data_IF_939985853944
#
_entry.id   IF_939985853944
#
_cell.length_a   1.000
_cell.length_b   1.000
_cell.length_c   1.000
_cell.angle_alpha   90.00
_cell.angle_beta   90.00
_cell.angle_gamma   90.00
#
_symmetry.space_group_name_H-M   'P 1'
#
loop_
_entity.id
_entity.type
_entity.pdbx_description
1 polymer ?
#
# COMPACT_ATOMS: atom_id res chain seq x y z
N UNK A 1 -3.92 7.68 -34.44
CA UNK A 1 -3.63 6.45 -34.36
C UNK A 1 -1.86 5.94 -33.85
N UNK A 2 -1.43 7.43 -33.55
CA UNK A 2 0.10 7.38 -33.23
C UNK A 2 -0.16 7.11 -31.57
N UNK A 3 -0.59 7.09 -31.11
CA UNK A 3 -0.56 7.20 -29.49
C UNK A 3 -0.97 5.67 -29.07
N UNK A 4 -1.71 4.78 -29.73
CA UNK A 4 -2.07 3.27 -29.14
C UNK A 4 -0.72 2.07 -29.90
N UNK A 5 -0.13 3.08 -30.44
CA UNK A 5 1.11 2.17 -30.39
C UNK A 5 2.62 2.29 -30.25
N UNK A 6 2.42 3.53 -29.07
CA UNK A 6 3.63 3.73 -28.11
C UNK A 6 2.71 3.11 -27.04
N UNK A 7 2.24 2.69 -26.52
CA UNK A 7 1.56 1.84 -25.58
C UNK A 7 1.64 0.78 -25.30
N UNK A 8 1.18 -0.08 -26.81
CA UNK A 8 1.42 -1.52 -27.06
C UNK A 8 3.01 -1.89 -26.69
N UNK A 9 3.88 -0.93 -27.64
CA UNK A 9 5.19 -1.27 -27.36
C UNK A 9 5.81 -1.03 -25.84
N UNK A 10 5.78 0.18 -25.41
CA UNK A 10 5.91 0.15 -24.18
C UNK A 10 5.19 -1.11 -22.71
N UNK A 11 4.43 -1.45 -23.37
CA UNK A 11 3.55 -2.59 -22.62
C UNK A 11 4.20 -4.26 -22.74
N UNK A 12 5.04 -4.73 -24.00
CA UNK A 12 5.83 -5.62 -24.64
C UNK A 12 7.07 -5.12 -23.85
N UNK A 13 7.94 -4.26 -24.09
CA UNK A 13 8.85 -4.04 -23.52
C UNK A 13 9.21 -4.21 -22.05
N UNK A 14 8.40 -4.00 -21.13
CA UNK A 14 8.22 -4.33 -19.75
C UNK A 14 7.58 -5.78 -19.65
N UNK A 15 6.83 -6.03 -20.26
CA UNK A 15 6.88 -7.73 -19.92
C UNK A 15 8.36 -8.72 -20.64
N UNK A 16 8.69 -7.98 -21.30
CA UNK A 16 10.24 -8.81 -21.83
C UNK A 16 11.14 -8.62 -20.46
N UNK A 17 11.35 -7.56 -20.19
CA UNK A 17 12.38 -6.88 -18.78
C UNK A 17 12.03 -7.69 -17.74
N UNK A 18 10.37 -7.77 -17.39
CA UNK A 18 9.79 -8.24 -16.19
C UNK A 18 10.51 -9.75 -16.32
N UNK A 19 10.46 -10.80 -17.45
CA UNK A 19 10.41 -12.15 -17.62
C UNK A 19 12.19 -12.30 -17.33
N UNK A 20 13.40 -11.07 -18.06
CA UNK A 20 14.28 -11.18 -18.23
C UNK A 20 14.81 -11.23 -16.78
N UNK A 21 14.20 -10.33 -15.73
CA UNK A 21 14.68 -10.36 -13.80
C UNK A 21 14.22 -12.01 -13.80
N UNK A 22 13.16 -12.24 -13.94
CA UNK A 22 12.80 -13.79 -13.03
C UNK A 22 13.60 -14.57 -13.70
N UNK A 23 14.06 -14.60 -14.65
CA UNK A 23 15.15 -15.55 -15.17
C UNK A 23 16.69 -15.28 -14.58
N UNK A 24 16.94 -14.26 -14.63
CA UNK A 24 18.49 -13.72 -13.53
C UNK A 24 18.00 -14.09 -12.20
N UNK A 25 16.85 -13.59 -11.01
CA UNK A 25 16.38 -14.35 -10.27
C UNK A 25 16.78 -16.00 -9.59
N UNK A 26 15.78 -16.24 -10.42
CA UNK A 26 15.73 -17.94 -11.05
C UNK A 26 17.59 -18.69 -11.32
N UNK A 27 18.39 -18.26 -11.75
CA UNK A 27 19.64 -18.09 -11.55
C UNK A 27 20.71 -17.98 -10.74
N UNK A 28 19.79 -17.46 -9.72
CA UNK A 28 20.52 -16.52 -8.44
C UNK A 28 21.81 -15.45 -8.20
N UNK A 29 21.11 -14.41 -9.57
CA UNK A 29 21.96 -13.09 -10.18
C UNK A 29 20.98 -12.41 -9.35
N UNK A 30 20.59 -12.24 -8.19
CA UNK A 30 19.79 -11.60 -7.71
C UNK A 30 19.73 -9.68 -7.60
N UNK A 31 21.42 -9.33 -7.37
CA UNK A 31 21.20 -8.05 -8.27
C UNK A 31 21.10 -7.49 -9.03
N UNK A 32 21.43 -8.15 -10.41
CA UNK A 32 21.42 -8.14 -11.29
C UNK A 32 19.51 -8.21 -11.88
N UNK A 33 18.94 -9.29 -11.47
CA UNK A 33 17.71 -9.29 -10.99
C UNK A 33 16.66 -7.72 -10.96
N UNK A 34 17.34 -7.65 -9.30
CA UNK A 34 16.87 -6.33 -8.72
C UNK A 34 17.17 -4.71 -9.78
N UNK A 35 17.76 -5.00 -10.14
CA UNK A 35 18.38 -3.68 -11.41
C UNK A 35 17.48 -3.77 -12.30
N UNK A 36 16.76 -4.64 -12.92
CA UNK A 36 16.23 -4.93 -14.57
C UNK A 36 14.66 -4.19 -13.23
N UNK A 37 14.16 -4.76 -12.27
CA UNK A 37 12.75 -4.40 -11.79
C UNK A 37 12.93 -3.15 -11.39
N UNK A 38 13.62 -2.60 -10.90
CA UNK A 38 13.75 -1.47 -10.31
C UNK A 38 13.52 0.33 -11.54
N UNK A 39 14.56 -0.52 -12.73
CA UNK A 39 14.57 0.07 -13.79
C UNK A 39 12.38 0.27 -14.88
N UNK A 40 12.35 -0.70 -14.50
CA UNK A 40 10.89 -1.09 -14.56
C UNK A 40 9.98 -0.28 -13.87
N UNK A 41 10.22 -0.15 -12.60
CA UNK A 41 9.68 0.52 -11.31
C UNK A 41 9.64 1.98 -11.53
N UNK A 42 11.09 2.48 -12.29
CA UNK A 42 11.33 3.75 -12.33
C UNK A 42 10.87 4.54 -13.41
N UNK A 43 10.12 3.60 -14.45
CA UNK A 43 9.84 3.67 -15.97
C UNK A 43 7.86 4.10 -15.06
N UNK A 44 7.65 3.92 -14.19
CA UNK A 44 6.30 3.96 -13.49
C UNK A 44 5.40 2.96 -13.61
N UNK A 45 6.20 1.40 -13.88
CA UNK A 45 5.25 0.51 -13.60
C UNK A 45 5.21 -0.10 -12.41
N UNK A 46 3.86 -0.09 -12.01
CA UNK A 46 3.44 -0.30 -10.73
C UNK A 46 2.62 -1.60 -10.50
N UNK A 47 3.29 -2.36 -9.72
CA UNK A 47 2.21 -3.96 -9.59
C UNK A 47 2.92 -4.21 -8.27
N UNK A 48 1.98 -5.08 -7.70
CA UNK A 48 2.09 -5.68 -6.35
C UNK A 48 3.11 -6.62 -6.58
N UNK A 49 3.03 -7.40 -7.46
CA UNK A 49 4.29 -8.50 -7.82
C UNK A 49 5.48 -7.85 -8.61
N UNK A 50 5.54 -6.77 -8.92
CA UNK A 50 6.73 -6.13 -9.43
C UNK A 50 7.43 -6.21 -8.14
N UNK A 51 7.22 -5.41 -6.86
CA UNK A 51 7.35 -4.44 -5.84
C UNK A 51 7.73 -6.08 -4.67
N UNK A 52 7.13 -6.78 -5.44
CA UNK A 52 7.21 -8.24 -4.31
C UNK A 52 8.11 -8.86 -4.85
N UNK A 53 9.12 -9.02 -6.49
CA UNK A 53 9.91 -9.74 -7.16
C UNK A 53 10.89 -8.78 -6.59
N UNK A 54 10.73 -7.31 -6.50
CA UNK A 54 12.22 -6.59 -5.61
C UNK A 54 12.25 -6.91 -4.66
N UNK A 55 11.58 -6.90 -3.51
CA UNK A 55 11.74 -7.45 -2.42
C UNK A 55 12.06 -8.74 -2.23
N UNK A 56 12.00 -9.35 -2.49
CA UNK A 56 12.74 -11.02 -2.67
C UNK A 56 14.35 -11.57 -2.92
N UNK A 57 14.48 -10.20 -3.97
CA UNK A 57 15.77 -10.34 -4.76
C UNK A 57 16.64 -9.14 -3.41
N UNK A 58 16.07 -7.93 -2.88
CA UNK A 58 16.85 -7.69 -1.90
C UNK A 58 16.27 -8.32 -0.72
N UNK A 59 16.27 -9.48 0.17
CA UNK A 59 15.97 -10.14 0.85
C UNK A 59 16.87 -11.25 0.69
N UNK A 60 17.25 -11.92 -0.56
CA UNK A 60 18.15 -12.67 -0.77
C UNK A 60 19.88 -12.07 -0.70
N UNK A 61 19.66 -10.85 -1.26
CA UNK A 61 20.72 -9.79 -0.65
C UNK A 61 20.88 -9.51 0.43
N UNK A 62 20.39 -9.96 1.34
CA UNK A 62 20.53 -9.27 2.73
C UNK A 62 20.50 -7.65 2.96
N UNK A 63 19.76 -7.11 2.08
CA UNK A 63 19.05 -5.42 2.65
C UNK A 63 17.81 -5.69 2.90
N UNK A 64 17.76 -5.85 4.38
CA UNK A 64 16.45 -5.87 4.96
C UNK A 64 15.41 -4.74 4.78
N UNK A 65 16.36 -3.66 5.13
CA UNK A 65 15.18 -2.72 4.94
C UNK A 65 14.97 -2.38 3.55
N UNK A 66 15.40 -2.09 2.35
CA UNK A 66 15.26 -2.25 1.13
C UNK A 66 13.99 -3.91 0.93
N UNK A 67 14.13 -4.68 1.61
CA UNK A 67 13.30 -5.58 0.88
C UNK A 67 12.16 -5.31 1.56
N UNK A 68 11.76 -4.66 3.32
CA UNK A 68 10.59 -4.27 3.74
C UNK A 68 9.93 -3.45 2.82
N UNK A 69 10.77 -2.32 2.37
CA UNK A 69 10.35 -1.08 1.71
C UNK A 69 9.24 -1.86 0.42
N UNK A 70 9.84 -2.54 0.08
CA UNK A 70 9.22 -2.89 -1.58
C UNK A 70 7.98 -4.19 -1.23
N UNK A 71 8.39 -5.09 -0.14
CA UNK A 71 7.08 -5.40 0.74
C UNK A 71 5.83 -4.33 1.02
N UNK A 72 6.33 -3.77 2.00
CA UNK A 72 5.67 -2.50 2.41
C UNK A 72 4.41 -1.99 0.65
N UNK A 73 4.83 -1.63 0.01
CA UNK A 73 4.57 -1.25 -1.10
C UNK A 73 3.56 -1.93 -2.18
N UNK A 74 4.25 -3.32 -2.00
CA UNK A 74 3.49 -4.71 -2.19
C UNK A 74 2.10 -5.14 -2.20
N UNK A 75 2.01 -4.77 -0.61
CA UNK A 75 0.85 -5.11 0.27
C UNK A 75 0.15 -3.79 0.18
N UNK A 76 0.31 -2.79 0.16
CA UNK A 76 -0.53 -1.67 -0.44
C UNK A 76 -1.28 -1.78 -1.91
N UNK A 77 -0.51 -2.54 -2.76
CA UNK A 77 -1.83 -2.82 -3.91
C UNK A 77 -2.60 -3.91 -4.06
N UNK A 78 -1.97 -4.94 -3.13
CA UNK A 78 -2.41 -6.05 -2.97
C UNK A 78 -2.12 -6.86 -1.79
N UNK A 79 -3.21 -6.37 -0.66
CA UNK A 79 -3.23 -6.79 0.76
C UNK A 79 -3.92 -8.36 0.83
N UNK A 80 -4.39 -8.55 0.13
CA UNK A 80 -4.47 -10.22 0.25
C UNK A 80 -3.53 -11.62 0.03
N UNK A 81 -2.79 -10.65 -0.43
CA UNK A 81 -1.89 -11.82 -1.11
C UNK A 81 -0.99 -12.61 0.05
N UNK A 82 -1.26 -14.08 0.05
CA UNK A 82 -0.69 -14.30 1.43
C UNK A 82 0.70 -14.16 1.42
N UNK A 83 0.96 -14.64 -0.03
CA UNK A 83 3.13 -14.54 -0.02
C UNK A 83 3.15 -13.42 0.38
N UNK A 84 2.91 -12.40 0.21
CA UNK A 84 3.52 -10.75 0.16
C UNK A 84 3.27 -10.60 2.29
N UNK A 85 2.24 -10.70 2.81
CA UNK A 85 2.13 -10.85 4.13
C UNK A 85 3.22 -11.95 4.77
N UNK A 86 3.35 -13.24 4.17
CA UNK A 86 3.97 -14.11 4.97
C UNK A 86 5.45 -13.19 4.72
N UNK A 87 6.16 -13.25 3.64
CA UNK A 87 7.54 -12.79 3.81
C UNK A 87 7.91 -11.60 4.21
N UNK A 88 6.69 -10.25 3.79
CA UNK A 88 6.96 -9.21 4.87
C UNK A 88 7.16 -9.33 6.43
N UNK A 89 5.98 -10.42 6.93
CA UNK A 89 7.06 -11.06 8.47
C UNK A 89 7.99 -11.34 8.56
N UNK A 90 8.13 -12.12 8.10
CA UNK A 90 9.57 -12.27 7.97
C UNK A 90 10.79 -11.51 7.75
N UNK A 91 10.70 -10.88 7.06
CA UNK A 91 11.64 -9.49 6.83
C UNK A 91 11.61 -8.84 8.10
N UNK A 92 10.19 -8.38 9.07
CA UNK A 92 9.83 -7.88 9.84
C UNK A 92 10.95 -8.55 11.34
N UNK A 93 10.86 -9.52 11.17
CA UNK A 93 11.24 -10.24 11.88
C UNK A 93 12.83 -10.20 12.30
N UNK A 94 13.61 -9.36 11.03
CA UNK A 94 15.12 -9.10 11.28
C UNK A 94 15.45 -7.86 11.47
N UNK A 95 14.74 -7.09 11.98
CA UNK A 95 14.70 -5.65 11.97
C UNK A 95 15.13 -5.76 13.76
N UNK A 96 15.94 -5.05 14.22
CA UNK A 96 16.06 -4.61 15.61
C UNK A 96 15.07 -4.36 16.63
N UNK A 97 14.77 -2.72 16.20
CA UNK A 97 13.74 -2.46 16.80
C UNK A 97 12.34 -3.23 17.07
N UNK A 98 11.99 -3.45 17.97
CA UNK A 98 10.77 -4.26 18.61
C UNK A 98 9.62 -2.81 19.42
N UNK A 99 8.98 -2.57 19.01
CA UNK A 99 7.91 -1.44 19.67
C UNK A 99 6.78 -2.37 20.10
N UNK A 100 6.02 -1.82 21.27
CA UNK A 100 4.85 -2.40 21.50
C UNK A 100 3.24 -1.32 20.83
N UNK A 101 3.14 -1.62 19.76
CA UNK A 101 2.28 -1.17 19.23
C UNK A 101 1.04 -0.65 20.03
N UNK A 102 0.32 0.59 20.02
CA UNK A 102 -0.46 1.21 20.65
C UNK A 102 -2.09 0.35 19.86
N UNK A 103 -3.27 -0.04 20.84
CA UNK A 103 -4.09 -1.00 20.70
C UNK A 103 -5.06 0.13 19.87
N UNK A 104 -5.38 -0.04 18.46
CA UNK A 104 -6.43 0.46 18.19
C UNK A 104 -7.74 0.57 18.37
N UNK A 105 -8.50 1.25 18.21
CA UNK A 105 -9.94 0.93 18.75
C UNK A 105 -10.93 0.26 18.25
N UNK A 106 -11.33 -0.64 18.01
CA UNK A 106 -12.04 -1.94 18.20
C UNK A 106 -12.64 -1.98 16.60
N UNK A 107 -13.48 0.00 16.73
CA UNK A 107 -13.55 -0.36 15.34
C UNK A 107 -13.48 -0.09 14.25
N UNK A 108 -11.78 0.86 14.77
CA UNK A 108 -10.84 1.12 13.63
C UNK A 108 -10.19 0.34 13.04
N UNK A 109 -10.08 -0.35 13.91
CA UNK A 109 -9.83 -1.88 13.52
C UNK A 109 -10.39 -2.68 12.36
N UNK A 110 -11.36 -2.55 12.78
CA UNK A 110 -12.69 -3.26 12.11
C UNK A 110 -12.84 -2.78 10.66
N UNK A 111 -12.96 -1.62 10.86
CA UNK A 111 -13.02 -0.84 9.36
C UNK A 111 -11.48 -0.99 8.64
N UNK A 112 -10.84 -1.47 9.31
CA UNK A 112 -9.69 -1.84 8.63
C UNK A 112 -9.32 -3.01 7.79
N UNK A 113 -9.63 -4.20 8.67
CA UNK A 113 -9.52 -5.40 8.41
C UNK A 113 -10.47 -5.44 7.17
N UNK A 114 -12.02 -4.89 7.36
CA UNK A 114 -12.75 -5.08 5.72
C UNK A 114 -12.35 -4.36 5.15
N UNK A 115 -11.79 -3.00 4.95
CA UNK A 115 -11.29 -2.61 4.06
C UNK A 115 -10.23 -2.90 3.24
N UNK A 116 -9.22 -3.69 3.91
CA UNK A 116 -8.35 -4.32 3.18
C UNK A 116 -8.86 -5.81 2.70
N UNK A 117 -10.09 -6.71 2.94
CA UNK A 117 -10.75 -7.89 2.29
C UNK A 117 -9.99 -7.78 0.57
N UNK A 118 -10.04 -6.85 0.21
CA UNK A 118 -10.43 -6.61 -1.40
C UNK A 118 -9.48 -5.25 -1.78
N UNK A 119 -9.08 -5.56 -2.79
CA UNK A 119 -8.32 -4.66 -3.48
C UNK A 119 -8.83 -3.51 -3.71
N UNK A 120 -8.03 -2.01 -4.18
CA UNK A 120 -9.08 -0.83 -4.54
C UNK A 120 -10.03 -1.13 -5.71
N UNK A 121 -9.70 -1.40 -6.89
CA UNK A 121 -10.13 -1.79 -8.04
C UNK A 121 -11.41 -2.95 -7.63
N UNK A 122 -11.34 -3.26 -6.97
CA UNK A 122 -12.40 -4.57 -7.21
C UNK A 122 -13.67 -4.03 -5.67
N UNK A 123 -12.92 -3.19 -4.50
CA UNK A 123 -13.97 -2.40 -4.40
C UNK A 123 -14.88 -1.26 -5.25
N UNK A 124 -13.84 -0.86 -6.03
CA UNK A 124 -14.72 0.03 -7.00
C UNK A 124 -15.55 -0.70 -8.46
N UNK A 125 -14.95 -1.76 -8.20
CA UNK A 125 -16.60 -3.01 -9.32
C UNK A 125 -17.59 -3.18 -8.57
N UNK A 126 -17.38 -3.60 -7.12
CA UNK A 126 -18.86 -4.04 -7.10
C UNK A 126 -19.16 -2.62 -6.30
N UNK A 127 -18.95 -1.85 -5.96
CA UNK A 127 -20.03 -0.75 -6.08
C UNK A 127 -20.38 0.28 -7.19
N UNK A 128 -19.90 -0.09 -8.41
CA UNK A 128 -20.34 0.11 -9.74
C UNK A 128 -21.59 -0.86 -9.98
N UNK A 129 -21.33 -2.14 -9.30
CA UNK A 129 -22.30 -3.35 -9.83
C UNK A 129 -23.77 -2.87 -8.85
N UNK A 130 -22.96 -2.70 -7.87
CA UNK A 130 -24.71 -2.52 -6.80
C UNK A 130 -25.44 -0.72 -7.06
N UNK A 131 -24.36 -0.12 -7.64
CA UNK A 131 -25.13 1.13 -8.07
C UNK A 131 -26.18 0.96 -9.09
N UNK A 132 -25.60 -0.05 -10.02
CA UNK A 132 -26.52 -0.60 -11.29
C UNK A 132 -27.68 -0.62 -11.39
N UNK A 133 -27.50 -2.07 -9.66
CA UNK A 133 -28.53 -2.42 -9.47
C UNK A 133 -29.61 -1.78 -8.89
N UNK A 134 -28.77 -0.99 -8.21
CA UNK A 134 -29.74 0.09 -7.11
C UNK A 134 -30.83 0.96 -8.42
N UNK A 135 -29.97 1.53 -9.55
CA UNK A 135 -30.71 1.94 -10.64
C UNK A 135 -32.23 0.80 -11.29
N UNK A 136 -31.65 0.16 -11.05
CA UNK A 136 -32.63 -1.11 -11.68
C UNK A 136 -33.90 -1.03 -10.34
N UNK A 137 -34.05 -1.15 -9.55
CA UNK A 137 -34.70 -1.35 -8.45
C UNK A 137 -35.49 -0.26 -7.90
N UNK A 138 -35.14 0.74 -8.14
CA UNK A 138 -35.17 2.08 -8.29
C UNK A 138 -36.27 2.53 -9.62
N UNK A 139 -36.54 1.85 -10.86
CA UNK A 139 -36.96 1.47 -12.16
C UNK A 139 -38.08 0.86 -11.49
N UNK A 140 -37.84 -0.31 -10.99
CA UNK A 140 -38.69 -1.30 -10.40
C UNK A 140 -39.96 -1.11 -9.70
N UNK A 141 -39.55 0.38 -8.86
CA UNK A 141 -40.16 0.49 -7.81
C UNK A 141 -41.37 2.06 -8.64
N UNK A 142 -40.83 2.70 -9.12
CA UNK A 142 -41.43 3.34 -10.46
C UNK A 142 -42.16 3.03 -11.36
N UNK A 143 -42.04 2.39 -12.02
CA UNK A 143 -43.09 1.20 -12.97
C UNK A 143 -43.73 0.02 -12.22
N UNK A 144 -43.62 -0.16 -10.96
CA UNK A 144 -44.71 -1.19 -10.75
C UNK A 144 -45.79 -0.86 -10.17
N UNK A 145 -47.06 -1.53 -10.30
CA UNK A 145 -48.44 -1.36 -10.15
C UNK A 145 -49.36 -1.69 -8.71
N UNK A 146 -47.98 -2.84 -8.57
CA UNK A 146 -48.43 -3.13 -7.32
C UNK A 146 -47.65 -3.27 -5.70
N UNK A 147 -48.61 -2.85 -4.86
CA UNK A 147 -47.82 -2.46 -3.45
C UNK A 147 -46.61 -2.73 -3.05
N UNK A 148 -46.59 -4.82 -3.03
CA UNK A 148 -45.55 -5.06 -2.35
C UNK A 148 -44.03 -4.66 -3.35
N UNK A 149 -44.56 -4.86 -4.62
CA UNK A 149 -43.06 -4.76 -5.56
C UNK A 149 -42.66 -2.96 -5.28
N UNK A 150 -43.57 -2.34 -4.89
CA UNK A 150 -42.95 -1.19 -4.65
C UNK A 150 -42.48 -1.10 -3.29
N UNK A 151 -42.38 -1.51 -2.13
CA UNK A 151 -42.12 -1.95 -0.79
C UNK A 151 -41.05 -2.43 -0.90
N UNK A 152 -40.68 -3.57 -1.70
CA UNK A 152 -39.38 -4.41 -1.76
C UNK A 152 -38.51 -3.74 -3.01
N UNK A 153 -38.96 -3.33 -3.93
CA UNK A 153 -37.68 -2.25 -4.81
C UNK A 153 -37.16 -0.92 -3.88
N UNK A 154 -38.39 -0.31 -2.73
CA UNK A 154 -37.97 0.73 -2.29
C UNK A 154 -36.60 0.23 -1.61
N UNK A 155 -36.72 -0.94 -0.46
CA UNK A 155 -35.46 -0.88 0.58
C UNK A 155 -34.69 -2.09 0.02
N UNK A 156 -34.87 -2.61 -0.68
CA UNK A 156 -33.83 -3.10 -1.79
C UNK A 156 -32.66 -1.87 -2.21
N UNK A 157 -33.36 -1.03 -3.18
CA UNK A 157 -32.56 0.29 -3.02
C UNK A 157 -31.86 0.90 -2.51
N UNK A 158 -32.37 1.26 -1.49
CA UNK A 158 -31.70 1.89 -0.52
C UNK A 158 -30.85 0.97 0.49
N UNK A 159 -31.18 -0.38 0.18
CA UNK A 159 -29.83 -0.80 0.68
C UNK A 159 -29.16 -1.54 -0.31
N UNK A 160 -28.93 -1.29 -1.35
CA UNK A 160 -28.30 -1.48 -2.45
C UNK A 160 -27.39 0.24 -2.20
N UNK A 161 -28.21 1.05 -2.07
CA UNK A 161 -26.99 2.69 -2.02
C UNK A 161 -26.33 2.70 -1.06
N UNK A 162 -26.81 2.12 0.13
CA UNK A 162 -25.36 2.28 1.36
C UNK A 162 -24.56 1.57 1.14
N UNK A 163 -24.59 0.16 0.45
CA UNK A 163 -23.92 -0.85 0.02
C UNK A 163 -22.54 -0.41 -1.20
N UNK A 164 -23.30 0.12 -1.98
CA UNK A 164 -22.72 1.12 -3.14
C UNK A 164 -21.86 1.94 -2.61
N UNK A 165 -22.49 3.14 -1.78
CA UNK A 165 -21.36 3.99 -0.75
C UNK A 165 -20.49 3.39 0.05
N UNK A 166 -20.79 2.41 0.67
CA UNK A 166 -19.50 1.98 1.88
C UNK A 166 -18.81 1.04 0.93
N UNK A 167 -19.27 0.58 -0.36
CA UNK A 167 -17.66 0.18 -1.21
C UNK A 167 -16.74 1.04 -1.78
N UNK A 168 -17.53 2.01 -2.63
CA UNK A 168 -16.97 3.37 -2.94
C UNK A 168 -15.96 3.80 -1.58
N UNK A 169 -16.43 4.22 -0.85
CA UNK A 169 -15.77 4.69 0.63
C UNK A 169 -13.97 3.60 1.01
N UNK A 170 -14.56 2.02 0.75
CA UNK A 170 -13.49 1.23 0.51
C UNK A 170 -12.28 1.45 -0.42
N UNK A 171 -13.11 1.97 -1.34
CA UNK A 171 -12.40 1.80 -2.86
C UNK A 171 -11.22 3.02 -2.59
N UNK A 172 -12.03 4.13 -2.14
CA UNK A 172 -11.20 5.48 -2.18
C UNK A 172 -10.19 5.68 -1.16
N UNK A 173 -10.06 5.29 0.11
CA UNK A 173 -9.57 4.95 1.32
C UNK A 173 -8.31 4.30 0.98
N UNK A 174 -8.21 2.61 0.01
CA UNK A 174 -7.37 2.08 -0.51
C UNK A 174 -6.30 2.87 -0.97
N UNK A 175 -7.26 3.23 -1.92
CA UNK A 175 -6.29 4.43 -3.18
C UNK A 175 -5.52 5.23 -2.80
N UNK A 176 -6.25 5.98 -1.38
CA UNK A 176 -5.56 7.13 -0.65
C UNK A 176 -4.59 6.57 0.17
N UNK A 177 -4.21 5.44 0.39
CA UNK A 177 -3.38 4.40 1.27
C UNK A 177 -1.97 4.16 0.17
N UNK A 178 -2.59 4.40 -1.23
CA UNK A 178 -1.31 3.78 -2.13
C UNK A 178 -0.59 5.12 -2.26
N UNK A 179 -1.17 6.26 -2.47
CA UNK A 179 -1.02 7.07 -3.06
C UNK A 179 -0.47 8.57 -1.98
N UNK A 180 -1.29 8.38 -1.45
CA UNK A 180 -0.66 9.29 -0.03
C UNK A 180 0.07 8.95 1.29
N UNK A 181 0.87 7.85 0.91
CA UNK A 181 1.60 7.06 1.72
C UNK A 181 2.36 8.41 3.25
N UNK A 182 1.51 8.47 4.35
CA UNK A 182 2.51 9.19 5.11
C UNK A 182 3.72 8.02 5.95
N UNK A 183 3.94 6.95 5.47
CA UNK A 183 4.73 6.13 6.26
C UNK A 183 6.33 6.00 5.18
N UNK A 184 7.03 5.54 5.79
CA UNK A 184 8.84 5.51 5.82
C UNK A 184 9.51 4.17 6.38
N UNK A 185 10.21 3.33 5.55
CA UNK A 185 11.35 2.40 5.98
C UNK A 185 12.66 3.41 6.52
N UNK A 186 13.26 3.15 7.70
CA UNK A 186 14.55 3.95 8.22
C UNK A 186 15.62 3.25 7.21
N UNK A 187 16.20 3.43 6.24
CA UNK A 187 17.73 3.12 5.63
C UNK A 187 19.03 3.33 6.61
N UNK A 188 18.93 3.94 7.45
CA UNK A 188 20.49 4.16 8.16
C UNK A 188 20.78 3.12 9.44
N UNK A 189 21.48 2.75 9.10
CA UNK A 189 21.85 1.70 10.31
C UNK A 189 21.83 1.83 11.49
N UNK A 190 21.80 3.28 12.25
CA UNK A 190 21.42 3.99 13.54
C UNK A 190 21.29 5.54 12.90
N UNK A 191 19.91 5.87 13.25
CA UNK A 191 19.62 7.34 13.80
C UNK A 191 18.70 7.64 14.65
N UNK A 192 19.30 8.94 15.44
CA UNK A 192 18.47 9.53 16.82
C UNK A 192 17.53 10.06 16.57
N UNK A 193 16.19 10.30 16.77
CA UNK A 193 15.20 10.86 16.91
C UNK A 193 14.98 12.04 17.87
N UNK A 194 15.24 13.48 17.15
CA UNK A 194 15.40 14.58 17.75
C UNK A 194 14.22 15.12 18.69
N UNK A 195 14.08 16.67 19.58
CA UNK A 195 13.58 16.95 20.16
C UNK A 195 12.90 18.19 18.83
N UNK A 196 13.61 18.16 18.38
CA UNK A 196 13.49 19.66 17.29
C UNK A 196 14.21 19.57 16.05
N UNK A 197 13.90 20.23 14.67
CA UNK A 197 14.37 19.71 13.46
C UNK A 197 15.72 20.17 13.49
N UNK A 198 16.83 19.91 13.86
CA UNK A 198 17.93 20.25 14.11
C UNK A 198 19.07 19.56 14.84
N UNK A 199 20.19 19.47 14.35
CA UNK A 199 20.87 19.01 14.79
C UNK A 199 21.78 18.66 16.33
N UNK A 200 21.40 19.97 16.88
CA UNK A 200 21.66 20.34 18.88
C UNK A 200 20.55 19.63 19.54
N UNK A 201 19.12 19.53 18.53
CA UNK A 201 18.16 19.00 19.72
C UNK A 201 18.54 17.75 20.62
N UNK A 202 17.96 17.72 21.74
CA UNK A 202 17.92 16.51 22.53
C UNK A 202 17.59 15.12 21.66
N UNK A 203 18.58 14.13 22.40
CA UNK A 203 18.31 12.77 21.63
C UNK A 203 17.07 12.27 22.63
N UNK A 204 15.99 11.63 21.54
CA UNK A 204 14.53 11.29 22.28
C UNK A 204 14.71 9.57 22.39
N UNK A 205 15.16 8.92 21.51
CA UNK A 205 15.09 7.35 21.29
C UNK A 205 16.23 7.29 19.96
N UNK A 206 16.60 6.32 19.72
CA UNK A 206 17.12 5.84 18.85
C UNK A 206 16.54 4.23 17.68
N UNK A 207 16.76 4.36 17.01
CA UNK A 207 16.59 3.85 15.85
C UNK A 207 17.29 3.33 14.66
N UNK A 208 17.00 1.93 14.16
CA UNK A 208 17.88 0.99 13.36
C UNK A 208 17.27 0.89 12.17
N UNK A 209 17.60 0.40 10.82
CA UNK A 209 17.47 0.47 9.61
C UNK A 209 16.43 -0.89 9.72
N UNK A 210 15.59 -0.66 9.02
CA UNK A 210 14.15 -1.60 8.83
C UNK A 210 13.00 -0.77 9.81
N UNK A 211 12.74 -0.01 9.93
CA UNK A 211 12.04 0.41 11.17
C UNK A 211 11.24 1.30 10.26
N UNK A 212 9.55 0.81 10.67
CA UNK A 212 8.87 1.86 9.97
C UNK A 212 8.20 2.52 10.94
N UNK A 213 8.42 3.67 10.31
CA UNK A 213 7.78 5.09 11.10
C UNK A 213 6.24 5.95 10.40
N UNK A 214 5.72 6.34 11.02
CA UNK A 214 4.49 7.51 10.33
C UNK A 214 5.42 9.17 10.18
N UNK A 215 5.22 9.89 8.93
CA UNK A 215 5.32 11.13 8.67
C UNK A 215 4.48 11.89 9.12
N UNK A 216 4.84 12.77 9.50
CA UNK A 216 3.55 13.69 10.40
C UNK A 216 3.75 15.03 10.18
N UNK A 217 4.83 15.66 9.63
CA UNK A 217 5.44 17.09 9.16
C UNK A 217 6.47 16.72 9.01
N UNK A 218 7.14 18.21 8.29
CA UNK A 218 8.44 18.07 7.39
C UNK A 218 8.36 19.55 7.34
N UNK A 219 9.87 19.83 7.75
CA UNK A 219 10.59 21.24 8.04
C UNK A 219 11.92 21.19 7.36
N UNK A 220 12.09 21.90 6.23
CA UNK A 220 13.88 21.95 5.54
C UNK A 220 14.18 20.38 5.03
N UNK A 221 14.94 20.23 5.66
CA UNK A 221 15.31 18.57 5.48
C UNK A 221 15.23 17.76 6.71
N UNK A 222 14.23 17.60 7.45
CA UNK A 222 13.60 17.75 8.84
C UNK A 222 12.04 16.81 8.47
N UNK A 223 11.85 15.39 8.87
CA UNK A 223 10.49 14.54 9.09
C UNK A 223 10.75 14.82 10.59
N UNK A 224 9.15 14.97 10.58
CA UNK A 224 8.60 14.69 12.41
C UNK A 224 8.06 13.27 12.23
N UNK A 225 8.58 12.43 12.82
CA UNK A 225 8.25 10.86 13.12
C UNK A 225 7.48 10.31 14.05
N UNK A 226 6.50 9.64 14.10
CA UNK A 226 5.68 8.52 14.95
C UNK A 226 5.92 7.52 14.99
N UNK A 227 6.11 6.53 15.79
CA UNK A 227 6.51 5.33 15.97
C UNK A 227 5.40 4.65 16.34
N UNK A 228 5.42 3.29 16.10
CA UNK A 228 4.40 2.42 16.47
C UNK A 228 3.57 2.63 18.06
N UNK A 229 5.07 2.53 18.71
CA UNK A 229 4.27 2.65 20.39
C UNK A 229 4.02 4.48 20.64
N UNK A 230 3.73 5.77 19.64
CA UNK A 230 3.32 6.90 20.04
C UNK A 230 4.50 7.60 20.14
N UNK A 231 5.55 7.74 20.24
CA UNK A 231 6.60 8.36 20.42
C UNK A 231 6.91 9.56 19.32
N UNK A 232 6.86 10.44 19.37
CA UNK A 232 7.97 11.28 18.41
C UNK A 232 9.04 11.70 18.57
N UNK A 233 9.66 11.98 17.62
CA UNK A 233 11.05 12.77 17.24
C UNK A 233 10.79 13.14 15.67
N UNK A 234 12.30 14.40 15.58
CA UNK A 234 12.55 14.44 14.55
C UNK A 234 14.15 13.68 13.75
N UNK A 235 13.47 13.05 12.62
CA UNK A 235 15.04 12.89 11.51
C UNK A 235 15.28 13.41 10.41
N UNK A 236 16.22 13.07 10.20
CA UNK A 236 16.51 13.76 9.00
C UNK A 236 16.43 12.92 7.62
N UNK A 237 15.74 13.37 6.62
CA UNK A 237 15.04 13.12 5.61
C UNK A 237 15.50 12.52 4.55
N UNK A 238 16.91 12.31 4.77
CA UNK A 238 17.92 11.66 3.81
C UNK A 238 18.06 9.96 4.39
N UNK A 239 17.49 9.82 5.85
CA UNK A 239 17.80 8.73 6.58
C UNK A 239 16.39 7.64 6.47
N UNK A 240 15.41 8.44 5.77
CA UNK A 240 14.72 7.29 5.40
C UNK A 240 14.09 7.19 3.74
N UNK A 241 12.82 6.09 3.37
CA UNK A 241 12.35 6.21 2.21
C UNK A 241 11.08 6.03 2.52
N UNK A 242 10.33 6.72 1.58
CA UNK A 242 9.03 6.48 2.34
C UNK A 242 8.19 5.34 0.77
N UNK A 243 7.20 4.68 1.68
CA UNK A 243 6.55 3.43 1.06
C UNK A 243 5.85 3.96 -0.29
#
# INVERSE_FOLDING_TARGET
MILIVSVAKAQVSGNENYSQGVELYSAAKYQEAADIWIELYNKGYRSASLNYNIANAYFKLQNIPAAILYYERAYLLDPTDEDINYNLQIARTMIVDRFQEIPELFFVNWYNLISLLLSSNTWAFLSIISFIVCLVSVSLYIYSTRYLYKVIGFWFAVSLLVVSSSTLAFSLRNRYLVHDNHEAIVFSPVVSGKSSPDASGTDLFVLHEGTKVAIEDEVGEWYEIRLSDGNKGWIPSNRVDRI
#
